data_IF_356845840268
#
_entry.id   IF_356845840268
#
_cell.length_a   1.000
_cell.length_b   1.000
_cell.length_c   1.000
_cell.angle_alpha   90.00
_cell.angle_beta   90.00
_cell.angle_gamma   90.00
#
_symmetry.space_group_name_H-M   'P 1'
#
loop_
_entity.id
_entity.type
_entity.pdbx_description
1 polymer ?
#
# COMPACT_ATOMS: atom_id res chain seq x y z
N UNK A 1 -5.49 31.82 -3.49
CA UNK A 1 -5.58 31.08 -2.51
C UNK A 1 -6.11 29.34 -3.05
N UNK A 2 -5.95 29.15 -4.39
CA UNK A 2 -6.40 27.73 -4.80
C UNK A 2 -5.42 26.84 -4.90
N UNK A 3 -4.20 26.80 -5.01
CA UNK A 3 -3.15 26.20 -5.01
C UNK A 3 -2.90 25.75 -3.32
N UNK A 4 -3.40 26.03 -2.34
CA UNK A 4 -3.35 25.14 -1.12
C UNK A 4 -4.58 24.07 -1.07
N UNK A 5 -5.78 24.10 -1.92
CA UNK A 5 -6.79 23.03 -1.82
C UNK A 5 -6.45 22.18 -2.95
N UNK A 6 -5.55 22.14 -3.59
CA UNK A 6 -5.18 21.47 -4.89
C UNK A 6 -4.15 20.21 -4.87
N UNK A 7 -2.86 20.96 -3.86
CA UNK A 7 -1.93 20.58 -3.25
C UNK A 7 -2.66 19.28 -2.02
N UNK A 8 -3.57 19.75 -0.74
CA UNK A 8 -4.21 19.21 -0.07
C UNK A 8 -5.11 17.56 -0.77
N UNK A 9 -5.50 17.92 -1.90
CA UNK A 9 -6.27 16.69 -2.61
C UNK A 9 -4.98 15.95 -2.95
N UNK A 10 -4.39 15.95 -3.59
CA UNK A 10 -3.45 14.91 -4.34
C UNK A 10 -2.78 14.81 -3.22
N UNK A 11 -2.28 15.59 -1.86
CA UNK A 11 -1.34 14.25 -0.75
C UNK A 11 -2.45 12.95 -0.50
N UNK A 12 -3.89 13.87 0.01
CA UNK A 12 -4.45 13.18 0.34
C UNK A 12 -4.69 11.64 -0.33
N UNK A 13 -5.38 11.73 -1.98
CA UNK A 13 -5.04 10.62 -2.78
C UNK A 13 -4.19 9.92 -2.63
N UNK A 14 -3.04 10.36 -2.82
CA UNK A 14 -1.76 10.02 -2.56
C UNK A 14 -1.37 8.85 -1.63
N UNK A 15 -1.58 9.67 -0.21
CA UNK A 15 -1.56 9.02 1.12
C UNK A 15 -2.64 7.67 1.22
N UNK A 16 -4.04 7.99 0.86
CA UNK A 16 -4.84 6.74 1.04
C UNK A 16 -4.42 5.55 -0.12
N UNK A 17 -4.24 6.53 -1.37
CA UNK A 17 -3.42 4.69 -1.80
C UNK A 17 -2.53 3.87 -1.86
N UNK A 18 -1.25 5.03 -0.50
CA UNK A 18 -0.52 4.04 -0.30
C UNK A 18 -1.31 2.88 0.94
N UNK A 19 -1.84 3.63 1.69
CA UNK A 19 -2.47 2.78 2.84
C UNK A 19 -3.26 1.50 2.33
N UNK A 20 -4.13 2.12 1.24
CA UNK A 20 -4.97 0.69 0.36
C UNK A 20 -3.74 -0.19 0.15
N UNK A 21 -2.91 -0.37 -0.59
CA UNK A 21 -2.06 -1.13 -0.99
C UNK A 21 -1.25 -1.74 0.21
N UNK A 22 -1.27 -1.11 1.33
CA UNK A 22 0.01 -1.97 2.34
C UNK A 22 -1.27 -2.53 2.89
N UNK A 23 -2.82 -2.04 3.25
CA UNK A 23 -3.75 -3.04 3.48
C UNK A 23 -3.95 -4.28 2.63
N UNK A 24 -3.89 -4.32 1.58
CA UNK A 24 -4.39 -5.02 0.72
C UNK A 24 -3.04 -6.09 0.74
N UNK A 25 -2.16 -5.79 0.99
CA UNK A 25 -1.03 -6.66 0.99
C UNK A 25 -1.02 -7.47 2.51
N UNK A 26 -1.57 -6.75 4.10
CA UNK A 26 -1.45 -7.46 4.78
C UNK A 26 -2.69 -8.67 4.81
N UNK A 27 -3.85 -7.91 4.08
CA UNK A 27 -4.98 -9.08 3.60
C UNK A 27 -4.80 -10.29 2.69
N UNK A 28 -3.68 -9.92 1.76
CA UNK A 28 -3.67 -11.55 1.05
C UNK A 28 -2.98 -12.10 1.87
N UNK A 29 -1.71 -11.72 2.51
CA UNK A 29 -0.99 -12.49 3.20
C UNK A 29 -1.84 -13.61 4.09
N UNK A 30 -2.47 -12.99 5.22
CA UNK A 30 -2.65 -13.47 5.85
C UNK A 30 -4.30 -14.26 5.14
N UNK A 31 -4.68 -14.19 4.29
CA UNK A 31 -5.39 -15.11 3.58
C UNK A 31 -4.90 -16.18 2.73
N UNK A 32 -3.48 -16.31 3.10
CA UNK A 32 -2.30 -17.30 2.60
C UNK A 32 -1.80 -17.06 1.31
N UNK A 33 -2.35 -15.85 0.74
CA UNK A 33 -1.61 -15.20 -0.73
C UNK A 33 0.27 -15.39 -0.53
N UNK A 34 0.94 -16.20 -1.56
CA UNK A 34 2.39 -15.91 -1.87
C UNK A 34 2.56 -14.83 -1.98
N UNK A 35 4.17 -14.43 -1.20
CA UNK A 35 4.64 -12.83 -1.48
C UNK A 35 4.68 -12.31 -2.97
N UNK A 36 5.42 -13.33 -3.68
CA UNK A 36 5.23 -13.05 -5.32
C UNK A 36 4.01 -12.39 -5.66
N UNK A 37 3.03 -13.58 -5.86
CA UNK A 37 1.34 -12.60 -6.09
C UNK A 37 0.87 -11.44 -5.06
N UNK A 38 1.33 -11.46 -4.31
CA UNK A 38 0.99 -9.77 -3.18
C UNK A 38 1.53 -8.67 -3.92
N UNK A 39 3.07 -8.99 -4.18
CA UNK A 39 3.65 -7.97 -4.61
C UNK A 39 3.55 -7.42 -6.36
N UNK A 40 2.96 -9.03 -7.01
CA UNK A 40 2.03 -8.63 -8.48
C UNK A 40 0.87 -7.77 -8.56
N UNK A 41 0.27 -8.01 -7.08
CA UNK A 41 -1.17 -7.39 -6.92
C UNK A 41 -1.31 -5.72 -6.39
N UNK A 42 -0.43 -5.78 -5.71
CA UNK A 42 -0.05 -4.41 -4.86
C UNK A 42 0.61 -3.96 -5.36
N UNK A 43 1.86 -3.99 -5.75
CA UNK A 43 2.84 -3.36 -7.00
C UNK A 43 3.79 -2.58 -5.52
N UNK A 44 3.89 -3.02 -4.92
CA UNK A 44 4.94 -3.23 -3.59
C UNK A 44 5.84 -4.31 -3.97
N UNK A 45 7.15 -3.77 -3.56
CA UNK A 45 8.70 -4.20 -3.51
C UNK A 45 8.44 -5.70 -2.72
N UNK A 46 9.27 -6.44 -2.72
CA UNK A 46 9.02 -8.03 -2.49
C UNK A 46 9.47 -7.35 -0.70
N UNK A 47 10.61 -6.63 -0.48
CA UNK A 47 10.93 -6.16 0.64
C UNK A 47 10.39 -5.20 1.58
N UNK A 48 9.07 -4.62 0.80
CA UNK A 48 8.01 -3.74 1.33
C UNK A 48 7.15 -4.83 1.60
N UNK A 49 6.60 -5.64 1.06
CA UNK A 49 5.96 -6.36 1.43
C UNK A 49 6.39 -7.49 2.95
N UNK A 50 7.48 -7.89 2.90
CA UNK A 50 8.56 -8.64 3.99
C UNK A 50 8.59 -8.05 5.34
N UNK A 51 8.39 -6.93 5.22
CA UNK A 51 8.59 -5.52 6.34
C UNK A 51 7.23 -5.51 7.10
N UNK A 52 6.15 -5.32 6.18
CA UNK A 52 4.42 -5.37 6.26
C UNK A 52 4.37 -6.92 6.66
N UNK A 53 4.52 -8.05 6.50
CA UNK A 53 4.41 -9.15 7.52
C UNK A 53 5.20 -9.67 8.19
N UNK A 54 6.46 -9.55 8.75
CA UNK A 54 7.27 -9.69 9.07
C UNK A 54 7.64 -8.98 10.46
N UNK A 55 7.47 -7.78 10.42
CA UNK A 55 7.34 -6.84 11.29
C UNK A 55 6.21 -6.59 12.60
N UNK A 56 5.34 -7.79 12.72
CA UNK A 56 4.61 -7.86 13.71
C UNK A 56 4.52 -9.29 14.37
#
# INVERSE_FOLDING_TARGET
REEGREEGLEKGREEGRAEERKHLARSLYENGAAIPLIVASTGLSEEAVGKLVNGT
#
